data_IF_024621940446
#
_entry.id   IF_024621940446
#
_cell.length_a   1.000
_cell.length_b   1.000
_cell.length_c   1.000
_cell.angle_alpha   90.00
_cell.angle_beta   90.00
_cell.angle_gamma   90.00
#
_symmetry.space_group_name_H-M   'P 1'
#
loop_
_entity.id
_entity.type
_entity.pdbx_description
1 polymer ?
#
# COMPACT_ATOMS: atom_id res chain seq x y z
N UNK A 1 35.62 20.96 38.93
CA UNK A 1 35.52 22.09 39.10
C UNK A 1 34.68 23.35 38.69
N UNK A 2 32.79 23.34 38.48
CA UNK A 2 32.05 24.26 38.56
C UNK A 2 30.83 23.58 39.09
N UNK A 3 30.08 24.16 40.08
CA UNK A 3 29.11 23.96 41.14
C UNK A 3 27.75 24.64 40.58
N UNK A 4 26.70 23.19 41.06
CA UNK A 4 25.29 24.50 40.53
C UNK A 4 24.38 24.46 40.00
N UNK A 5 23.27 23.94 39.51
CA UNK A 5 22.23 24.61 39.27
C UNK A 5 20.94 24.11 40.02
N UNK A 6 20.30 24.79 39.96
CA UNK A 6 19.22 24.87 41.43
C UNK A 6 18.49 24.31 40.79
N UNK A 7 17.62 23.38 41.34
CA UNK A 7 16.39 22.52 41.08
C UNK A 7 15.00 23.62 42.06
N UNK A 8 14.38 24.42 41.63
CA UNK A 8 13.72 25.32 42.18
C UNK A 8 12.13 23.89 42.19
N UNK A 9 12.10 23.80 43.38
CA UNK A 9 10.73 23.14 43.88
C UNK A 9 9.27 23.86 43.22
N UNK A 10 8.84 23.60 42.63
CA UNK A 10 7.33 24.19 42.20
C UNK A 10 6.26 22.98 42.83
N UNK A 11 6.11 23.81 43.98
CA UNK A 11 5.22 23.26 45.24
C UNK A 11 3.96 24.20 44.48
N UNK A 12 2.80 23.23 44.22
CA UNK A 12 1.37 23.20 43.33
C UNK A 12 0.96 24.04 45.00
N UNK A 13 -0.16 25.43 45.01
CA UNK A 13 -0.73 25.46 46.08
C UNK A 13 -2.15 24.41 46.39
N UNK A 14 -2.05 24.18 47.38
CA UNK A 14 -2.92 23.50 48.00
C UNK A 14 -4.08 24.40 47.65
N UNK A 15 -5.11 23.91 46.82
CA UNK A 15 -6.57 24.27 47.02
C UNK A 15 -7.93 23.99 48.13
N UNK A 16 -7.63 24.96 49.18
CA UNK A 16 -8.79 25.44 49.26
C UNK A 16 -10.20 24.44 49.83
N UNK A 17 -9.93 24.04 51.27
CA UNK A 17 -10.94 23.70 52.12
C UNK A 17 -12.38 24.66 52.17
N UNK A 18 -13.01 23.91 51.46
CA UNK A 18 -14.36 24.67 51.27
C UNK A 18 -15.15 24.68 52.65
N UNK A 19 -15.02 25.60 53.06
CA UNK A 19 -16.21 25.70 54.46
C UNK A 19 -17.57 24.96 54.23
N UNK A 20 -17.73 24.26 55.08
CA UNK A 20 -19.35 23.32 55.31
C UNK A 20 -19.84 24.49 56.31
N UNK A 21 -20.51 25.57 55.77
CA UNK A 21 -21.48 26.41 56.31
C UNK A 21 -22.59 25.47 56.07
N UNK A 22 -23.39 24.14 56.86
CA UNK A 22 -24.21 23.77 57.14
C UNK A 22 -25.26 24.35 57.79
N UNK A 23 -25.92 25.49 57.47
CA UNK A 23 -26.39 26.52 58.01
C UNK A 23 -28.07 26.09 57.84
N UNK A 24 -28.58 24.72 59.05
CA UNK A 24 -30.17 24.63 58.79
C UNK A 24 -30.83 25.76 58.94
N UNK A 25 -30.65 26.07 57.86
CA UNK A 25 -32.32 26.96 57.34
C UNK A 25 -33.56 26.24 58.43
N UNK A 26 -34.00 26.78 59.36
CA UNK A 26 -35.44 26.23 59.33
C UNK A 26 -36.82 26.37 59.14
N UNK A 27 -36.73 25.98 57.49
CA UNK A 27 -37.94 26.21 56.66
C UNK A 27 -39.14 26.05 57.50
N UNK A 28 -39.93 27.02 57.64
CA UNK A 28 -41.33 27.39 58.12
C UNK A 28 -42.30 26.84 57.37
N UNK A 29 -42.95 26.32 57.38
CA UNK A 29 -44.05 25.87 56.32
C UNK A 29 -45.12 26.72 56.44
N UNK A 30 -44.48 27.59 55.08
CA UNK A 30 -45.67 28.82 54.43
C UNK A 30 -46.62 27.92 54.15
N UNK A 31 -48.10 28.10 54.48
CA UNK A 31 -49.01 27.47 54.29
C UNK A 31 -50.20 28.35 53.17
N UNK A 32 -49.63 27.91 52.06
CA UNK A 32 -50.48 28.23 50.57
C UNK A 32 -49.59 28.65 49.96
N UNK A 33 -48.33 27.70 49.15
CA UNK A 33 -47.90 27.44 47.78
C UNK A 33 -48.77 28.52 46.81
N UNK A 34 -48.48 29.82 46.20
CA UNK A 34 -49.63 30.19 44.82
C UNK A 34 -49.35 29.21 43.74
N UNK A 35 -50.57 29.13 43.13
CA UNK A 35 -50.83 28.50 41.96
C UNK A 35 -49.46 28.33 41.54
N UNK A 36 -49.33 29.36 40.95
CA UNK A 36 -47.87 29.32 40.25
C UNK A 36 -46.52 28.38 40.26
N UNK A 37 -46.33 28.85 41.77
CA UNK A 37 -45.11 27.73 42.60
C UNK A 37 -45.59 26.30 41.87
N UNK A 38 -46.88 26.06 42.18
CA UNK A 38 -46.85 24.13 41.92
C UNK A 38 -46.77 23.89 40.40
N UNK A 39 -47.51 24.49 39.37
CA UNK A 39 -47.19 24.77 37.84
C UNK A 39 -45.94 24.79 37.55
N UNK A 40 -45.12 25.42 38.44
CA UNK A 40 -43.40 25.80 38.17
C UNK A 40 -42.61 24.71 38.14
N UNK A 41 -43.05 23.87 39.81
CA UNK A 41 -42.59 22.61 40.19
C UNK A 41 -42.87 21.46 39.09
N UNK A 42 -43.96 21.27 38.48
CA UNK A 42 -44.52 20.53 37.64
C UNK A 42 -43.94 20.08 36.66
N UNK A 43 -43.45 21.76 36.17
CA UNK A 43 -42.84 21.81 34.80
C UNK A 43 -41.64 21.46 34.85
N UNK A 44 -40.87 21.80 35.90
CA UNK A 44 -39.48 21.07 36.57
C UNK A 44 -39.44 19.99 36.64
N UNK A 45 -40.48 19.03 37.52
CA UNK A 45 -40.39 17.31 37.15
C UNK A 45 -40.31 17.04 35.42
N UNK A 46 -41.43 17.60 35.09
CA UNK A 46 -41.69 17.03 33.64
C UNK A 46 -40.11 17.56 32.77
N UNK A 47 -39.20 18.70 32.95
CA UNK A 47 -38.00 18.82 31.93
C UNK A 47 -36.88 17.57 33.06
N UNK A 48 -37.10 17.28 33.86
CA UNK A 48 -36.12 16.61 34.72
C UNK A 48 -36.12 15.04 34.23
N UNK A 49 -37.67 14.37 33.86
CA UNK A 49 -37.80 13.37 33.23
C UNK A 49 -37.49 13.23 31.97
N UNK A 50 -37.90 14.49 31.11
CA UNK A 50 -37.37 14.48 29.42
C UNK A 50 -36.00 14.29 29.32
N UNK A 51 -35.08 15.40 30.33
CA UNK A 51 -33.61 15.53 30.00
C UNK A 51 -33.06 13.46 30.49
N UNK A 52 -33.53 13.37 31.50
CA UNK A 52 -33.55 11.81 32.10
C UNK A 52 -33.78 10.87 30.73
N UNK A 53 -34.51 10.81 30.08
CA UNK A 53 -34.70 9.67 29.03
C UNK A 53 -34.31 10.09 27.92
N UNK A 54 -33.60 11.52 27.16
CA UNK A 54 -32.96 12.33 26.55
C UNK A 54 -31.23 11.55 26.80
N UNK A 55 -30.84 11.59 28.29
CA UNK A 55 -29.62 10.49 28.27
C UNK A 55 -29.67 9.54 28.61
N UNK A 56 -30.63 8.65 28.32
CA UNK A 56 -30.50 7.44 28.15
C UNK A 56 -30.93 6.53 26.81
N UNK A 57 -31.14 8.07 25.96
CA UNK A 57 -31.07 7.64 24.22
C UNK A 57 -29.50 7.96 23.88
N UNK A 58 -29.19 8.81 24.55
CA UNK A 58 -27.72 9.05 24.08
C UNK A 58 -26.46 8.29 24.56
N UNK A 59 -27.00 7.56 25.96
CA UNK A 59 -26.05 6.40 26.20
C UNK A 59 -26.03 5.27 25.81
N UNK A 60 -27.80 5.04 24.69
CA UNK A 60 -27.89 3.81 24.15
C UNK A 60 -26.92 3.80 22.95
N UNK A 61 -27.12 5.58 21.85
CA UNK A 61 -26.40 5.61 20.54
C UNK A 61 -25.16 5.24 21.12
N UNK A 62 -24.41 5.87 22.15
CA UNK A 62 -22.69 5.90 22.18
C UNK A 62 -22.32 3.93 22.40
N UNK A 63 -23.11 3.56 23.10
CA UNK A 63 -23.13 2.19 23.33
C UNK A 63 -23.05 1.13 21.82
N UNK A 64 -23.42 1.82 20.70
CA UNK A 64 -24.52 0.98 19.90
C UNK A 64 -23.11 1.48 18.84
N UNK A 65 -22.29 2.58 18.73
CA UNK A 65 -21.27 3.20 17.81
C UNK A 65 -19.83 2.50 18.58
N UNK A 66 -19.67 2.00 19.46
CA UNK A 66 -18.33 1.53 20.35
C UNK A 66 -18.49 0.29 19.95
N UNK A 67 -20.15 -0.94 19.82
CA UNK A 67 -20.35 -1.76 19.21
C UNK A 67 -19.67 -2.59 17.91
N UNK A 68 -20.33 -1.48 16.85
CA UNK A 68 -19.94 -1.34 15.57
C UNK A 68 -18.57 -1.07 15.25
N UNK A 69 -18.22 0.07 15.97
CA UNK A 69 -16.49 0.17 16.19
C UNK A 69 -15.97 -1.25 16.35
N UNK A 70 -15.96 -1.76 17.24
CA UNK A 70 -15.01 -3.29 17.51
C UNK A 70 -15.53 -4.22 16.58
N UNK A 71 -17.12 -4.06 15.91
CA UNK A 71 -17.03 -5.06 15.09
C UNK A 71 -16.14 -4.73 13.37
N UNK A 72 -16.35 -3.59 13.23
CA UNK A 72 -15.49 -3.48 11.78
C UNK A 72 -13.86 -3.56 11.89
N UNK A 73 -13.31 -3.27 13.20
CA UNK A 73 -12.22 -3.85 13.90
C UNK A 73 -11.99 -5.44 13.12
N UNK A 74 -12.79 -6.08 14.09
CA UNK A 74 -12.70 -7.76 13.74
C UNK A 74 -12.53 -8.04 12.04
N UNK A 75 -13.56 -7.15 11.57
CA UNK A 75 -13.82 -7.68 10.12
C UNK A 75 -12.67 -7.15 9.56
N UNK A 76 -12.07 -6.27 10.06
CA UNK A 76 -11.04 -5.53 9.01
C UNK A 76 -9.83 -6.05 8.98
N UNK A 77 -9.56 -6.89 10.56
CA UNK A 77 -8.72 -7.39 10.51
C UNK A 77 -8.89 -9.25 10.22
N UNK A 78 -9.91 -9.44 10.14
CA UNK A 78 -10.52 -10.59 8.97
C UNK A 78 -9.68 -10.32 7.92
N UNK A 79 -10.02 -9.46 7.27
CA UNK A 79 -9.90 -9.35 5.76
C UNK A 79 -8.34 -9.17 5.62
N UNK A 80 -7.78 -8.99 6.41
CA UNK A 80 -6.07 -8.40 6.07
C UNK A 80 -5.46 -9.92 6.59
N UNK A 81 -5.67 -10.91 7.48
CA UNK A 81 -5.46 -12.11 7.47
C UNK A 81 -5.89 -13.14 6.32
N UNK A 82 -6.96 -12.67 5.20
CA UNK A 82 -7.77 -13.07 4.25
C UNK A 82 -6.35 -12.84 2.99
N UNK A 83 -6.16 -11.45 2.95
CA UNK A 83 -5.41 -11.07 1.83
C UNK A 83 -3.93 -11.72 2.50
N UNK A 84 -3.45 -11.97 3.66
CA UNK A 84 -1.70 -12.63 3.74
C UNK A 84 -2.08 -14.10 3.43
N UNK A 85 -3.21 -14.59 3.36
CA UNK A 85 -3.76 -16.21 3.10
C UNK A 85 -3.49 -16.40 1.33
N UNK A 86 -4.16 -15.13 1.02
CA UNK A 86 -3.93 -14.58 -0.65
C UNK A 86 -3.01 -15.06 -1.33
N UNK A 87 -2.41 -13.67 -0.23
CA UNK A 87 -0.26 -13.96 -0.77
C UNK A 87 0.31 -14.78 -1.22
N UNK A 88 0.31 -15.79 0.00
CA UNK A 88 1.05 -17.32 -0.04
C UNK A 88 0.20 -17.98 -0.83
N UNK A 89 -0.84 -17.82 -0.88
CA UNK A 89 -1.64 -18.51 -2.22
C UNK A 89 -0.80 -18.24 -3.76
N UNK A 90 -1.13 -16.64 -3.92
CA UNK A 90 -0.19 -16.56 -5.01
C UNK A 90 1.20 -16.63 -5.74
N UNK A 91 2.28 -16.97 -4.15
CA UNK A 91 3.47 -17.55 -4.07
C UNK A 91 3.80 -18.82 -4.19
N UNK A 92 3.08 -19.92 -4.17
CA UNK A 92 3.01 -21.03 -4.21
C UNK A 92 2.44 -21.10 -5.72
N UNK A 93 1.62 -20.55 -6.62
CA UNK A 93 1.43 -20.79 -7.12
C UNK A 93 2.27 -20.36 -8.91
N UNK A 94 2.84 -19.41 -8.22
CA UNK A 94 3.77 -18.86 -8.94
C UNK A 94 5.59 -19.62 -9.04
N UNK A 95 4.86 -20.02 -8.19
CA UNK A 95 6.72 -21.31 -7.50
C UNK A 95 6.39 -22.52 -8.34
N UNK A 96 5.21 -23.10 -8.46
CA UNK A 96 4.36 -23.84 -9.47
C UNK A 96 4.71 -24.00 -10.84
N UNK A 97 4.17 -22.89 -11.67
CA UNK A 97 4.17 -22.23 -12.43
C UNK A 97 6.16 -22.19 -13.20
N UNK A 98 6.11 -21.32 -12.17
CA UNK A 98 8.10 -21.63 -12.58
C UNK A 98 9.09 -22.93 -12.83
N UNK A 99 8.52 -24.29 -12.01
CA UNK A 99 8.53 -25.85 -12.34
C UNK A 99 7.95 -26.05 -13.30
N UNK A 100 6.90 -25.71 -13.77
CA UNK A 100 6.36 -25.96 -15.00
C UNK A 100 7.37 -25.50 -16.28
N UNK A 101 8.19 -24.40 -16.16
CA UNK A 101 8.67 -23.70 -16.97
C UNK A 101 9.75 -24.26 -17.17
N UNK A 102 10.30 -24.77 -15.90
CA UNK A 102 11.49 -25.39 -16.25
C UNK A 102 11.77 -26.78 -16.75
N UNK A 103 9.92 -27.75 -16.44
CA UNK A 103 10.49 -28.97 -17.15
C UNK A 103 10.07 -28.77 -18.63
N UNK A 104 9.55 -27.89 -19.12
CA UNK A 104 9.02 -27.62 -20.81
C UNK A 104 10.66 -26.89 -21.13
N UNK A 105 11.04 -26.37 -20.71
CA UNK A 105 12.52 -26.07 -21.07
C UNK A 105 13.30 -27.37 -21.22
N UNK A 106 13.71 -28.47 -20.49
CA UNK A 106 14.31 -29.39 -20.04
C UNK A 106 13.75 -30.40 -21.45
N UNK A 107 11.93 -30.71 -21.99
CA UNK A 107 12.02 -31.12 -22.62
C UNK A 107 12.25 -30.67 -24.32
N UNK A 108 12.31 -29.52 -23.81
CA UNK A 108 12.29 -28.93 -25.30
C UNK A 108 14.05 -28.70 -25.85
N UNK A 109 14.61 -29.03 -24.55
CA UNK A 109 16.43 -29.14 -24.70
C UNK A 109 16.36 -30.73 -25.20
N UNK A 110 15.58 -31.90 -24.51
CA UNK A 110 15.74 -33.21 -24.74
C UNK A 110 15.25 -33.34 -26.61
N UNK A 111 14.21 -32.45 -26.94
CA UNK A 111 13.64 -32.96 -28.07
C UNK A 111 14.91 -31.87 -29.44
N UNK A 112 15.49 -31.42 -28.66
CA UNK A 112 16.29 -30.55 -30.02
C UNK A 112 17.63 -31.57 -29.80
N UNK A 113 18.14 -31.91 -28.78
CA UNK A 113 19.12 -33.02 -29.38
C UNK A 113 19.18 -34.22 -29.36
N UNK A 114 17.96 -34.66 -29.44
CA UNK A 114 17.77 -36.27 -29.86
C UNK A 114 18.40 -36.05 -31.25
N UNK A 115 19.37 -37.12 -31.50
CA UNK A 115 19.99 -37.31 -32.64
C UNK A 115 18.79 -37.16 -34.12
N UNK A 116 18.65 -37.26 -34.61
CA UNK A 116 17.68 -37.42 -36.28
C UNK A 116 17.91 -39.12 -36.58
N UNK A 117 16.84 -40.06 -36.69
CA UNK A 117 17.17 -40.99 -36.76
C UNK A 117 18.07 -41.06 -38.15
N UNK A 118 19.46 -41.56 -38.30
CA UNK A 118 20.30 -41.69 -39.43
C UNK A 118 19.37 -42.13 -40.37
N UNK A 119 19.28 -41.57 -41.85
CA UNK A 119 18.24 -41.38 -42.85
C UNK A 119 18.91 -43.47 -43.18
N UNK A 120 18.08 -44.01 -42.86
CA UNK A 120 18.38 -45.89 -43.27
C UNK A 120 18.12 -45.28 -44.39
N UNK A 121 19.20 -45.94 -45.56
CA UNK A 121 19.42 -45.86 -46.91
C UNK A 121 17.99 -46.50 -47.48
N UNK A 122 17.24 -45.48 -47.96
CA UNK A 122 15.98 -45.69 -48.85
C UNK A 122 16.42 -46.24 -50.06
N UNK A 123 16.07 -47.27 -50.23
CA UNK A 123 16.79 -48.95 -51.45
C UNK A 123 16.37 -47.84 -52.85
N UNK A 124 17.40 -47.47 -53.51
CA UNK A 124 16.93 -46.67 -54.56
C UNK A 124 16.23 -47.70 -55.97
N UNK A 125 15.08 -47.54 -55.28
CA UNK A 125 13.88 -48.52 -56.46
C UNK A 125 12.62 -47.15 -56.53
N UNK A 126 13.09 -46.35 -57.69
CA UNK A 126 12.29 -45.85 -58.51
C UNK A 126 11.41 -46.60 -59.50
N UNK A 127 10.17 -46.40 -59.20
CA UNK A 127 8.68 -47.39 -60.36
C UNK A 127 8.65 -46.40 -60.94
N UNK A 128 8.62 -46.37 -62.36
CA UNK A 128 7.95 -45.06 -63.11
C UNK A 128 6.39 -45.27 -62.72
N UNK A 129 6.02 -43.80 -62.63
CA UNK A 129 4.80 -43.43 -63.03
C UNK A 129 4.27 -43.42 -64.39
N UNK A 130 3.94 -44.61 -64.75
CA UNK A 130 3.09 -45.37 -66.12
C UNK A 130 1.78 -45.22 -65.56
N UNK A 131 0.83 -44.21 -66.56
CA UNK A 131 0.01 -43.84 -66.70
C UNK A 131 -0.99 -45.20 -67.14
N UNK A 132 -2.06 -45.18 -66.46
CA UNK A 132 -3.20 -46.35 -66.19
C UNK A 132 -4.55 -45.90 -65.98
N UNK A 133 -5.48 -44.95 -66.23
CA UNK A 133 -6.61 -44.66 -66.06
C UNK A 133 -7.92 -46.05 -66.50
N UNK A 134 -8.47 -46.92 -65.39
CA UNK A 134 -9.23 -47.15 -66.19
C UNK A 134 -10.25 -48.01 -64.16
N UNK A 135 -11.16 -47.30 -63.94
CA UNK A 135 -12.49 -48.22 -63.52
C UNK A 135 -12.00 -49.38 -62.44
N UNK A 136 -13.20 -49.38 -61.63
CA UNK A 136 -14.35 -50.84 -61.00
C UNK A 136 -13.52 -50.77 -59.65
N UNK A 137 -14.83 -50.89 -59.21
CA UNK A 137 -15.38 -51.96 -58.12
C UNK A 137 -14.73 -52.70 -56.79
N UNK A 138 -15.08 -52.43 -55.57
CA UNK A 138 -15.31 -53.68 -54.31
C UNK A 138 -14.99 -54.58 -54.90
N UNK A 139 -14.72 -55.72 -53.59
CA UNK A 139 -15.48 -56.62 -53.33
C UNK A 139 -14.95 -56.92 -51.65
N UNK A 140 -16.01 -57.03 -51.30
CA UNK A 140 -16.46 -57.54 -49.50
C UNK A 140 -15.68 -58.42 -49.12
N UNK A 141 -15.10 -58.78 -47.82
CA UNK A 141 -15.27 -59.99 -46.46
C UNK A 141 -14.55 -60.38 -46.21
N UNK A 142 -14.25 -60.67 -45.16
CA UNK A 142 -14.00 -61.80 -44.28
C UNK A 142 -12.32 -62.22 -44.27
N UNK A 143 -12.03 -62.77 -43.17
CA UNK A 143 -11.86 -62.73 -42.06
C UNK A 143 -11.14 -63.49 -40.67
N UNK A 144 -11.12 -62.98 -39.04
CA UNK A 144 -9.94 -63.80 -38.54
C UNK A 144 -8.54 -63.37 -37.91
N UNK A 145 -8.35 -62.62 -37.42
CA UNK A 145 -7.58 -62.96 -35.50
C UNK A 145 -6.28 -63.51 -36.10
N UNK A 146 -5.25 -62.29 -35.50
CA UNK A 146 -4.44 -62.57 -33.87
C UNK A 146 -3.65 -61.48 -33.46
N UNK A 147 -4.62 -60.88 -32.27
CA UNK A 147 -3.59 -60.33 -31.21
C UNK A 147 -2.56 -59.80 -31.29
N UNK A 148 -2.52 -58.28 -30.58
CA UNK A 148 -1.96 -57.34 -29.72
C UNK A 148 -2.82 -56.01 -29.03
N UNK A 149 -2.92 -56.09 -27.94
CA UNK A 149 -3.91 -54.49 -28.00
C UNK A 149 -3.50 -53.52 -27.88
N UNK A 150 -4.48 -52.52 -28.93
CA UNK A 150 -4.23 -51.15 -28.91
C UNK A 150 -4.28 -50.13 -27.38
N UNK A 151 -3.15 -49.52 -27.00
CA UNK A 151 -3.86 -48.47 -26.12
C UNK A 151 -5.00 -47.72 -26.91
N UNK A 152 -6.27 -47.57 -25.67
CA UNK A 152 -7.25 -46.69 -25.84
C UNK A 152 -6.79 -45.60 -25.36
N UNK A 153 -7.26 -44.26 -26.11
CA UNK A 153 -7.13 -43.05 -25.79
C UNK A 153 -7.94 -42.68 -25.47
N UNK A 154 -8.48 -43.00 -24.23
CA UNK A 154 -9.84 -42.08 -23.81
C UNK A 154 -10.17 -40.86 -23.87
N UNK A 155 -11.08 -40.57 -24.93
CA UNK A 155 -11.46 -38.97 -25.47
C UNK A 155 -12.64 -39.15 -24.30
N UNK A 156 -12.71 -38.91 -22.64
CA UNK A 156 -13.76 -38.22 -22.64
C UNK A 156 -13.77 -36.77 -22.30
N UNK A 157 -14.39 -36.11 -22.63
CA UNK A 157 -14.08 -34.82 -21.99
C UNK A 157 -14.34 -34.13 -20.87
N UNK A 158 -13.31 -33.45 -20.39
CA UNK A 158 -13.64 -32.81 -19.40
C UNK A 158 -14.71 -31.92 -18.62
N UNK A 159 -15.70 -32.24 -18.99
CA UNK A 159 -17.10 -31.56 -18.70
C UNK A 159 -17.76 -32.33 -17.25
N UNK A 160 -17.56 -33.01 -16.66
CA UNK A 160 -18.35 -33.66 -15.16
C UNK A 160 -17.62 -33.02 -14.24
N UNK A 161 -16.42 -32.68 -14.03
CA UNK A 161 -15.59 -31.95 -12.95
C UNK A 161 -15.82 -30.27 -13.09
N UNK A 162 -16.10 -30.02 -14.21
CA UNK A 162 -16.49 -28.60 -14.15
C UNK A 162 -17.83 -28.29 -13.99
N UNK A 163 -18.55 -29.04 -14.35
CA UNK A 163 -20.33 -29.32 -13.70
C UNK A 163 -20.21 -29.85 -12.01
N UNK A 164 -19.75 -30.81 -11.74
CA UNK A 164 -19.67 -30.88 -10.21
C UNK A 164 -18.44 -29.20 -9.52
N UNK A 165 -17.72 -28.82 -9.70
CA UNK A 165 -17.39 -27.63 -9.63
C UNK A 165 -18.52 -26.09 -9.53
N UNK A 166 -19.12 -26.34 -10.70
CA UNK A 166 -20.13 -24.89 -11.15
C UNK A 166 -21.63 -25.24 -10.15
N UNK A 167 -21.90 -26.54 -9.99
CA UNK A 167 -23.23 -26.88 -9.38
C UNK A 167 -22.90 -26.55 -7.62
N UNK A 168 -21.23 -26.84 -7.41
CA UNK A 168 -21.31 -26.50 -6.01
C UNK A 168 -20.52 -25.20 -5.24
N UNK A 169 -20.75 -24.65 -6.46
CA UNK A 169 -20.11 -22.95 -6.57
C UNK A 169 -21.86 -21.81 -6.32
N UNK A 170 -23.12 -22.61 -7.11
CA UNK A 170 -23.89 -22.33 -7.06
C UNK A 170 -25.11 -22.28 -6.06
N UNK A 171 -24.74 -23.35 -5.24
CA UNK A 171 -25.41 -23.94 -3.71
C UNK A 171 -24.96 -23.25 -2.70
N UNK A 172 -23.71 -22.39 -2.77
CA UNK A 172 -23.23 -21.79 -1.29
C UNK A 172 -23.17 -20.32 -1.76
N UNK A 173 -23.48 -19.31 -2.42
CA UNK A 173 -23.50 -18.02 -2.23
C UNK A 173 -24.42 -17.64 -1.04
N UNK A 174 -23.86 -16.86 -0.34
CA UNK A 174 -24.93 -16.29 0.44
C UNK A 174 -25.26 -14.74 -0.06
N UNK A 175 -26.61 -14.82 -0.29
CA UNK A 175 -27.02 -14.14 -1.16
C UNK A 175 -27.67 -12.64 -0.46
N UNK A 176 -27.28 -12.87 0.56
CA UNK A 176 -27.17 -10.98 1.92
C UNK A 176 -26.02 -10.42 1.58
N UNK A 177 -24.57 -11.05 1.16
CA UNK A 177 -23.81 -10.30 1.53
C UNK A 177 -23.57 -8.91 0.48
N UNK A 178 -23.41 -9.46 -0.88
CA UNK A 178 -23.52 -8.73 -2.10
C UNK A 178 -25.15 -7.35 -1.96
N UNK A 179 -26.00 -8.10 -1.32
CA UNK A 179 -27.29 -7.17 -1.10
C UNK A 179 -26.50 -6.18 -0.08
N UNK A 180 -26.42 -6.67 1.16
CA UNK A 180 -26.23 -5.44 2.47
C UNK A 180 -24.57 -4.59 1.63
N UNK A 181 -23.51 -5.07 1.41
CA UNK A 181 -22.75 -4.19 0.72
C UNK A 181 -23.88 -3.09 -0.54
N UNK A 182 -24.32 -3.63 -1.18
CA UNK A 182 -24.72 -2.19 -2.51
C UNK A 182 -25.98 -1.50 -0.90
N UNK A 183 -26.82 -2.17 -0.24
CA UNK A 183 -27.35 -1.37 0.60
C UNK A 183 -26.60 -0.20 1.30
N UNK A 184 -25.12 -0.65 1.94
CA UNK A 184 -24.41 0.34 2.64
C UNK A 184 -23.66 1.32 1.53
N UNK A 185 -23.48 1.00 0.66
CA UNK A 185 -22.75 1.64 -0.66
C UNK A 185 -24.06 3.33 -0.87
N UNK A 186 -24.97 2.63 -1.56
CA UNK A 186 -26.15 3.48 -1.70
C UNK A 186 -26.96 4.36 -0.40
N UNK A 187 -26.57 3.81 0.70
CA UNK A 187 -26.97 4.53 2.41
C UNK A 187 -25.92 6.11 2.46
N UNK A 188 -24.62 5.68 1.95
CA UNK A 188 -23.91 6.65 2.45
C UNK A 188 -23.41 7.85 1.26
N UNK A 189 -24.03 7.06 -0.05
CA UNK A 189 -24.45 8.40 -1.23
C UNK A 189 -25.85 9.06 -1.13
N UNK A 190 -26.31 8.32 -0.13
CA UNK A 190 -27.60 9.21 0.09
C UNK A 190 -27.22 10.70 1.10
N UNK A 191 -26.44 9.82 2.27
CA UNK A 191 -26.33 11.11 3.56
C UNK A 191 -25.42 11.85 2.96
N UNK A 192 -24.18 11.14 2.12
CA UNK A 192 -23.02 12.44 1.58
C UNK A 192 -24.27 13.52 0.13
N UNK A 193 -25.03 12.88 -0.08
CA UNK A 193 -25.81 13.89 -1.60
C UNK A 193 -26.99 14.58 -0.64
N UNK A 194 -27.72 14.52 0.13
CA UNK A 194 -28.20 14.89 1.54
C UNK A 194 -27.64 16.21 2.11
N UNK A 195 -26.14 15.98 2.68
CA UNK A 195 -25.60 17.08 3.61
C UNK A 195 -24.47 18.04 2.35
N UNK A 196 -25.01 17.54 1.16
CA UNK A 196 -24.45 18.46 0.19
C UNK A 196 -25.46 19.18 -0.34
N UNK A 197 -26.90 18.98 -0.41
CA UNK A 197 -27.92 19.62 -0.43
C UNK A 197 -28.26 20.84 0.28
N UNK A 198 -27.81 20.49 1.58
CA UNK A 198 -27.66 21.32 2.91
C UNK A 198 -26.75 22.54 3.02
N UNK A 199 -25.97 22.11 2.42
CA UNK A 199 -24.70 23.27 2.23
C UNK A 199 -24.83 24.31 1.00
N UNK A 200 -25.83 24.46 0.01
CA UNK A 200 -26.29 25.49 -0.79
C UNK A 200 -26.25 26.94 0.24
N UNK A 201 -25.68 27.78 0.85
CA UNK A 201 -26.02 28.61 1.23
C UNK A 201 -25.68 29.56 -0.01
N UNK A 202 -26.41 30.17 -0.35
CA UNK A 202 -26.12 31.62 -1.88
C UNK A 202 -25.01 32.30 -0.92
N UNK A 203 -23.96 32.18 -2.05
CA UNK A 203 -22.85 33.54 -2.42
C UNK A 203 -22.98 33.81 -4.15
N UNK A 204 -22.89 34.89 -4.40
CA UNK A 204 -22.99 35.20 -5.88
C UNK A 204 -21.22 35.11 -6.02
N UNK A 205 -20.76 34.27 -6.76
CA UNK A 205 -19.55 34.12 -7.45
C UNK A 205 -19.38 34.05 -9.43
N UNK A 206 -18.83 35.44 -9.52
CA UNK A 206 -17.90 35.53 -10.93
C UNK A 206 -17.07 34.85 -10.53
N UNK A 207 -16.57 33.84 -10.97
CA UNK A 207 -15.59 32.95 -12.25
C UNK A 207 -15.57 31.93 -12.85
N UNK A 208 -14.99 31.94 -13.93
CA UNK A 208 -15.00 31.15 -15.26
C UNK A 208 -14.46 30.12 -15.64
N UNK A 209 -13.87 29.14 -14.64
CA UNK A 209 -13.53 27.65 -14.79
C UNK A 209 -13.85 26.81 -14.78
N UNK A 210 -15.46 27.03 -14.31
CA UNK A 210 -16.23 25.37 -14.23
C UNK A 210 -16.82 25.08 -16.02
N UNK A 211 -16.86 26.69 -16.61
CA UNK A 211 -17.60 26.26 -18.14
C UNK A 211 -16.49 25.57 -18.98
N UNK A 212 -14.87 25.74 -18.97
CA UNK A 212 -14.26 25.02 -19.67
C UNK A 212 -14.01 23.20 -19.73
N UNK A 213 -14.57 22.62 -18.86
CA UNK A 213 -14.21 21.14 -18.17
C UNK A 213 -15.72 20.92 -18.64
N UNK A 214 -16.40 21.48 -19.04
CA UNK A 214 -18.05 21.11 -19.18
C UNK A 214 -18.35 21.61 -20.92
N UNK A 215 -17.81 22.12 -21.87
CA UNK A 215 -17.92 22.24 -22.85
C UNK A 215 -16.66 20.83 -24.00
N UNK A 216 -15.64 20.59 -22.78
CA UNK A 216 -14.50 19.21 -23.80
C UNK A 216 -15.51 17.78 -23.42
N UNK A 217 -15.87 17.49 -22.30
CA UNK A 217 -17.25 16.69 -22.07
C UNK A 217 -18.00 16.41 -23.11
N UNK A 218 -18.87 17.76 -23.49
CA UNK A 218 -19.99 17.76 -23.97
C UNK A 218 -19.73 17.75 -25.71
N UNK A 219 -18.31 17.66 -26.08
CA UNK A 219 -17.97 18.16 -27.47
C UNK A 219 -17.54 16.67 -27.65
N UNK A 220 -16.98 15.55 -27.06
CA UNK A 220 -16.29 14.32 -26.81
C UNK A 220 -17.76 13.66 -27.11
N UNK A 221 -18.88 13.74 -25.99
CA UNK A 221 -19.90 12.76 -26.50
C UNK A 221 -20.34 13.17 -27.84
N UNK A 222 -20.95 14.22 -28.42
CA UNK A 222 -21.49 14.66 -30.20
C UNK A 222 -20.46 13.89 -30.57
N UNK A 223 -18.75 13.79 -30.81
CA UNK A 223 -18.52 13.33 -31.77
C UNK A 223 -18.46 11.33 -31.28
N UNK A 224 -18.83 11.14 -30.27
CA UNK A 224 -19.42 9.79 -30.01
C UNK A 224 -20.56 9.08 -31.27
N UNK A 225 -21.59 9.73 -30.91
CA UNK A 225 -23.03 10.39 -31.75
C UNK A 225 -22.85 10.37 -33.35
N UNK A 226 -21.88 10.38 -33.88
CA UNK A 226 -21.84 10.87 -35.13
C UNK A 226 -21.22 9.83 -36.03
N UNK A 227 -20.95 8.41 -35.70
CA UNK A 227 -20.45 7.36 -35.80
C UNK A 227 -18.94 7.12 -36.93
N UNK A 228 -18.06 8.25 -36.58
CA UNK A 228 -16.77 7.90 -36.68
C UNK A 228 -16.28 6.41 -36.72
N UNK A 229 -15.17 5.77 -37.54
CA UNK A 229 -14.68 4.91 -37.58
C UNK A 229 -14.17 4.49 -36.35
N UNK A 230 -14.54 2.95 -36.35
CA UNK A 230 -14.34 2.21 -35.00
C UNK A 230 -12.83 1.91 -35.39
N UNK A 231 -11.92 2.45 -34.71
CA UNK A 231 -10.52 2.53 -34.30
C UNK A 231 -10.51 1.17 -33.96
N UNK A 232 -9.90 -0.29 -34.05
CA UNK A 232 -9.53 -1.07 -33.48
C UNK A 232 -8.53 -0.82 -32.45
N UNK A 233 -9.23 -0.90 -31.44
CA UNK A 233 -8.62 -0.18 -29.74
C UNK A 233 -7.83 -2.04 -29.58
N UNK A 234 -6.61 -1.91 -30.04
CA UNK A 234 -5.89 -3.28 -29.70
C UNK A 234 -5.83 -3.08 -28.49
N UNK A 235 -6.39 -3.92 -27.33
CA UNK A 235 -6.81 -3.56 -26.14
C UNK A 235 -6.05 -4.94 -25.56
N UNK A 236 -5.07 -4.96 -25.61
CA UNK A 236 -3.57 -5.35 -25.06
C UNK A 236 -3.00 -4.44 -24.15
N UNK A 237 -3.55 -4.05 -23.00
CA UNK A 237 -3.01 -3.27 -22.22
C UNK A 237 -2.71 -4.41 -21.12
N UNK A 238 -1.30 -4.78 -21.29
CA UNK A 238 -0.43 -5.62 -20.72
C UNK A 238 -0.36 -4.87 -19.31
N UNK A 239 -1.33 -5.46 -17.78
CA UNK A 239 -1.02 -5.23 -16.57
C UNK A 239 0.43 -5.16 -16.45
N UNK A 240 1.06 -4.30 -16.64
CA UNK A 240 2.72 -4.14 -16.03
C UNK A 240 2.30 -4.52 -15.03
N UNK A 241 2.84 -6.24 -14.35
CA UNK A 241 2.88 -6.37 -12.78
C UNK A 241 3.97 -5.24 -12.01
N UNK A 242 3.98 -4.06 -11.75
CA UNK A 242 4.72 -3.12 -10.84
C UNK A 242 5.64 -3.98 -10.34
N UNK A 243 6.98 -4.31 -10.26
CA UNK A 243 7.68 -5.46 -8.95
C UNK A 243 8.20 -4.57 -8.09
N UNK A 244 7.46 -4.52 -7.61
CA UNK A 244 7.61 -4.00 -5.94
C UNK A 244 8.40 -4.68 -5.40
N UNK A 245 9.13 -4.03 -4.11
CA UNK A 245 10.17 -4.87 -3.35
C UNK A 245 9.12 -6.06 -2.55
N UNK A 246 9.66 -6.96 -1.85
CA UNK A 246 9.01 -8.12 -1.61
C UNK A 246 9.08 -7.80 -0.09
N UNK A 247 7.74 -7.64 0.34
CA UNK A 247 8.05 -7.75 2.17
C UNK A 247 8.87 -8.87 2.95
N UNK A 248 10.05 -7.99 3.67
CA UNK A 248 11.12 -9.32 4.70
C UNK A 248 10.10 -10.46 5.30
N UNK A 249 10.26 -11.87 5.01
CA UNK A 249 9.23 -12.55 5.78
C UNK A 249 10.04 -12.54 7.62
N UNK A 250 11.35 -12.19 6.94
CA UNK A 250 12.25 -12.68 8.46
C UNK A 250 11.23 -11.53 9.40
N UNK A 251 11.25 -10.00 8.93
CA UNK A 251 10.43 -9.39 9.42
C UNK A 251 9.30 -9.54 10.55
N UNK A 252 8.26 -10.21 9.33
CA UNK A 252 7.20 -10.74 10.12
C UNK A 252 7.41 -11.55 11.70
N UNK A 253 8.82 -12.22 11.94
CA UNK A 253 9.01 -13.05 12.93
C UNK A 253 9.44 -12.47 14.24
N UNK A 254 9.99 -10.64 14.05
CA UNK A 254 10.12 -9.84 14.77
C UNK A 254 9.10 -9.10 15.59
N UNK A 255 8.93 -9.36 17.05
CA UNK A 255 7.91 -8.42 17.78
C UNK A 255 8.06 -6.65 17.57
N UNK A 256 9.53 -6.41 17.26
CA UNK A 256 9.83 -5.61 17.25
C UNK A 256 9.72 -4.99 15.95
N UNK A 257 9.99 -5.31 15.10
CA UNK A 257 9.65 -4.97 13.68
C UNK A 257 8.09 -5.06 13.24
N UNK A 258 7.21 -5.35 14.17
CA UNK A 258 5.80 -5.76 13.57
C UNK A 258 5.25 -5.04 14.29
N UNK A 259 6.01 -3.73 15.50
CA UNK A 259 5.07 -2.42 15.66
C UNK A 259 5.67 -1.22 14.54
N UNK A 260 6.47 -1.07 13.91
CA UNK A 260 6.62 0.06 12.91
C UNK A 260 6.97 -0.28 11.65
N UNK A 261 7.51 -1.40 11.70
CA UNK A 261 7.97 -1.53 9.88
C UNK A 261 7.00 -1.90 9.07
N UNK A 262 5.82 -2.92 9.33
CA UNK A 262 5.26 -2.84 8.28
C UNK A 262 4.56 -1.52 7.51
N UNK A 263 4.18 -0.82 8.42
CA UNK A 263 3.72 0.41 7.83
C UNK A 263 4.51 1.34 7.31
N UNK A 264 5.77 1.38 8.12
CA UNK A 264 7.17 2.09 7.48
C UNK A 264 7.25 1.88 5.70
N UNK A 265 7.26 0.02 5.65
CA UNK A 265 7.54 -0.71 4.43
C UNK A 265 6.63 -0.23 3.55
N UNK A 266 5.52 -0.41 3.93
CA UNK A 266 4.46 0.12 2.85
C UNK A 266 4.17 1.44 2.55
N UNK A 267 4.84 2.50 3.43
CA UNK A 267 4.73 3.77 3.23
C UNK A 267 5.82 4.32 1.82
N UNK A 268 7.27 3.40 1.75
CA UNK A 268 8.20 3.79 1.20
C UNK A 268 7.91 2.82 -0.10
N UNK A 269 7.34 1.64 0.07
CA UNK A 269 7.35 0.41 -0.71
C UNK A 269 6.77 0.99 -2.29
N UNK A 270 7.20 2.13 -3.02
CA UNK A 270 6.37 2.59 -4.18
C UNK A 270 7.13 2.04 -5.82
N UNK A 271 6.65 2.40 -6.98
CA UNK A 271 7.23 2.35 -8.19
C UNK A 271 7.46 3.60 -8.45
N UNK A 272 8.86 4.06 -8.06
CA UNK A 272 9.95 5.23 -8.29
C UNK A 272 10.95 4.61 -9.63
N UNK A 273 10.80 3.34 -10.09
CA UNK A 273 12.13 3.20 -11.01
C UNK A 273 13.17 2.19 -10.13
N UNK A 274 13.59 1.19 -10.37
CA UNK A 274 14.54 0.26 -10.32
C UNK A 274 15.78 0.67 -9.16
N UNK A 275 16.30 1.92 -9.38
CA UNK A 275 16.93 2.72 -8.92
C UNK A 275 16.49 2.91 -7.26
N UNK A 276 15.44 3.36 -7.51
CA UNK A 276 14.71 3.89 -6.50
C UNK A 276 13.93 2.22 -5.53
N UNK A 277 14.02 1.38 -5.94
CA UNK A 277 13.99 0.05 -5.33
C UNK A 277 14.96 -0.90 -4.76
N UNK A 278 16.18 -0.13 -5.66
CA UNK A 278 17.30 -1.23 -4.97
C UNK A 278 17.66 -0.04 -3.88
N UNK A 279 17.32 1.15 -3.86
CA UNK A 279 17.71 1.70 -2.68
C UNK A 279 16.99 1.08 -1.04
N UNK A 280 15.44 1.19 -1.73
CA UNK A 280 14.43 0.44 -0.68
C UNK A 280 14.77 -1.18 0.10
N UNK A 281 15.88 -2.02 -0.93
CA UNK A 281 15.96 -2.94 -0.73
C UNK A 281 17.43 -2.96 0.43
N UNK A 282 18.06 -2.40 -0.05
CA UNK A 282 19.41 -2.11 0.60
C UNK A 282 19.03 -1.45 1.84
N UNK A 283 17.71 -0.43 2.01
CA UNK A 283 17.82 -0.08 4.05
C UNK A 283 16.95 -1.26 4.13
N UNK A 284 16.25 -2.29 3.60
CA UNK A 284 15.70 -3.33 4.47
C UNK A 284 17.09 -4.19 5.00
N UNK A 285 18.02 -4.63 3.77
CA UNK A 285 19.02 -5.36 4.37
C UNK A 285 19.97 -4.35 6.09
N UNK A 286 19.93 -3.11 5.49
CA UNK A 286 20.72 -2.22 6.64
C UNK A 286 19.70 -2.59 8.36
N UNK A 287 18.34 -2.74 7.93
CA UNK A 287 17.48 -2.76 9.14
C UNK A 287 17.75 -4.38 9.78
N UNK A 288 18.13 -5.23 8.68
CA UNK A 288 18.16 -6.40 9.24
C UNK A 288 19.30 -6.79 10.14
N UNK A 289 20.72 -5.88 9.49
CA UNK A 289 21.52 -5.81 10.41
C UNK A 289 21.71 -5.61 11.60
N UNK A 290 20.70 -4.91 12.35
CA UNK A 290 20.08 -4.77 13.55
C UNK A 290 18.89 -5.14 14.50
N UNK A 291 18.61 -6.50 13.67
CA UNK A 291 17.44 -7.36 13.93
C UNK A 291 15.78 -6.58 14.18
N UNK A 292 15.98 -5.53 13.26
CA UNK A 292 14.98 -4.33 13.41
C UNK A 292 14.28 -3.84 14.80
N UNK A 293 15.55 -3.86 15.34
CA UNK A 293 15.67 -3.15 16.52
C UNK A 293 15.56 -1.39 16.23
N UNK A 294 14.57 -0.92 17.37
CA UNK A 294 14.64 0.54 16.97
C UNK A 294 15.08 1.30 18.33
N UNK A 295 16.02 2.74 18.61
CA UNK A 295 16.11 2.93 19.35
C UNK A 295 15.63 4.28 19.14
N UNK A 296 15.29 4.73 20.20
CA UNK A 296 14.96 6.54 20.19
C UNK A 296 15.77 7.60 20.47
N UNK A 297 16.43 6.96 20.85
CA UNK A 297 17.75 7.73 21.38
C UNK A 297 18.96 8.07 20.28
N UNK A 298 19.20 6.89 19.51
CA UNK A 298 19.80 7.06 17.82
C UNK A 298 18.81 7.85 16.96
N UNK A 299 19.39 9.09 15.80
CA UNK A 299 18.88 9.86 15.38
C UNK A 299 20.06 10.25 14.07
N UNK A 300 19.66 10.40 13.12
CA UNK A 300 20.36 11.15 12.20
C UNK A 300 20.44 12.31 12.53
N UNK A 301 21.46 13.21 12.35
CA UNK A 301 21.40 14.50 13.12
C UNK A 301 20.14 15.43 12.02
N UNK A 302 20.05 16.70 12.86
CA UNK A 302 18.67 17.15 12.18
C UNK A 302 19.20 18.77 11.77
N UNK A 303 20.81 18.66 11.51
CA UNK A 303 21.30 20.33 10.99
C UNK A 303 20.93 19.90 9.18
N UNK A 304 19.96 20.73 8.85
CA UNK A 304 19.58 21.48 8.08
C UNK A 304 18.57 20.14 7.01
N UNK A 305 18.16 19.50 8.13
CA UNK A 305 16.77 18.32 7.76
C UNK A 305 15.57 19.48 7.32
N UNK A 306 15.33 18.83 6.32
CA UNK A 306 13.73 19.46 5.80
C UNK A 306 12.69 19.80 6.59
N UNK A 307 12.53 20.72 6.83
CA UNK A 307 11.15 20.97 7.54
C UNK A 307 9.75 20.32 7.33
N UNK A 308 9.30 20.13 6.49
CA UNK A 308 8.64 19.17 5.66
C UNK A 308 8.39 17.75 6.40
N UNK A 309 9.81 17.40 6.60
CA UNK A 309 10.10 16.29 7.21
C UNK A 309 9.68 16.15 8.90
N UNK A 310 10.62 17.30 9.51
CA UNK A 310 10.29 17.46 10.95
C UNK A 310 8.51 17.42 11.24
N UNK A 311 8.10 18.66 10.41
CA UNK A 311 6.48 18.39 10.56
C UNK A 311 5.67 17.18 10.52
N UNK A 312 5.88 16.33 9.33
CA UNK A 312 5.58 14.91 9.28
C UNK A 312 5.62 13.75 10.36
N UNK A 313 6.75 14.50 11.20
CA UNK A 313 7.41 13.23 12.20
C UNK A 313 6.55 13.57 13.32
N UNK A 314 6.31 14.57 13.74
CA UNK A 314 5.67 15.55 14.59
C UNK A 314 3.74 15.14 14.41
N UNK A 315 3.97 15.49 13.77
CA UNK A 315 1.97 14.49 13.11
C UNK A 315 1.81 13.32 13.18
N UNK A 316 2.74 12.64 13.97
CA UNK A 316 2.96 11.00 14.22
C UNK A 316 3.14 10.40 12.34
N UNK A 317 3.44 10.53 11.29
CA UNK A 317 3.93 10.04 10.14
C UNK A 317 2.79 9.82 9.66
N UNK A 318 2.66 8.34 9.25
CA UNK A 318 2.05 7.52 8.24
C UNK A 318 0.75 7.14 8.71
N UNK A 319 0.60 7.11 10.20
CA UNK A 319 -0.82 7.05 11.12
C UNK A 319 -1.71 7.21 10.40
N UNK A 320 -2.00 8.84 9.41
CA UNK A 320 -3.09 9.21 8.85
C UNK A 320 -2.53 9.78 7.51
N UNK A 321 -3.40 10.01 6.81
CA UNK A 321 -2.75 10.40 4.81
C UNK A 321 -3.05 11.70 4.95
N UNK A 322 -3.66 11.91 5.98
CA UNK A 322 -3.80 13.63 5.93
C UNK A 322 -2.47 14.53 6.44
N UNK A 323 -1.63 13.20 6.75
CA UNK A 323 -0.20 14.22 7.60
C UNK A 323 0.63 13.87 6.48
N UNK A 324 0.83 13.71 5.33
CA UNK A 324 1.40 13.37 4.10
C UNK A 324 1.61 14.64 3.48
N UNK A 325 3.06 15.29 3.68
CA UNK A 325 2.92 16.62 3.22
C UNK A 325 2.31 16.82 1.70
N UNK A 326 1.85 17.85 0.86
CA UNK A 326 1.13 18.06 -0.23
C UNK A 326 2.59 17.80 -1.15
N UNK A 327 2.58 16.81 -2.69
CA UNK A 327 3.31 16.47 -3.00
C UNK A 327 3.76 17.95 -3.94
N UNK A 328 3.16 18.82 -4.08
CA UNK A 328 3.77 20.18 -4.71
C UNK A 328 4.80 21.00 -3.92
N UNK A 329 4.44 20.76 -2.45
CA UNK A 329 5.39 21.36 -1.60
C UNK A 329 6.54 21.24 -1.69
N UNK A 330 6.78 19.65 -2.45
CA UNK A 330 8.32 18.94 -2.16
C UNK A 330 8.67 19.67 -3.57
N UNK A 331 8.82 20.82 -3.60
CA UNK A 331 9.45 21.68 -4.71
C UNK A 331 11.18 21.89 -5.06
N UNK A 332 11.57 23.01 -5.53
CA UNK A 332 13.15 22.55 -6.04
C UNK A 332 13.32 23.17 -4.42
N UNK A 333 12.99 23.85 -4.17
CA UNK A 333 13.51 24.39 -2.43
C UNK A 333 14.10 22.90 -1.56
N UNK A 334 12.91 21.72 -1.97
CA UNK A 334 12.54 21.13 -0.92
C UNK A 334 13.96 19.63 -1.47
N UNK A 335 14.31 19.53 -2.89
CA UNK A 335 15.35 18.83 -3.33
C UNK A 335 16.78 19.58 -2.45
N UNK A 336 17.02 20.95 -2.77
CA UNK A 336 18.20 21.47 -2.30
C UNK A 336 18.44 21.20 -0.87
N UNK A 337 16.96 21.40 0.33
CA UNK A 337 17.05 20.68 1.45
C UNK A 337 17.78 19.54 1.79
N UNK A 338 16.84 18.79 0.85
CA UNK A 338 17.64 16.90 0.99
C UNK A 338 19.25 16.94 1.17
N UNK A 339 19.47 17.70 -0.50
CA UNK A 339 20.48 17.70 -0.52
C UNK A 339 21.93 18.13 0.47
N UNK A 340 21.19 19.62 0.93
CA UNK A 340 22.15 20.17 2.46
C UNK A 340 21.92 19.15 3.30
N UNK A 341 21.23 18.23 3.80
CA UNK A 341 20.75 17.86 5.04
C UNK A 341 22.01 16.26 4.46
N UNK A 342 21.49 15.70 3.53
CA UNK A 342 22.53 14.50 3.21
C UNK A 342 23.69 14.95 3.66
N UNK A 343 24.20 15.90 2.84
CA UNK A 343 25.92 16.53 2.98
C UNK A 343 26.21 16.97 4.47
N UNK A 344 25.60 17.35 5.20
CA UNK A 344 25.81 17.69 6.79
C UNK A 344 25.60 16.48 7.45
N UNK A 345 25.89 15.83 7.25
CA UNK A 345 26.28 14.14 7.90
C UNK A 345 26.70 13.57 7.21
N UNK A 346 27.26 13.45 6.50
CA UNK A 346 28.51 12.70 5.36
C UNK A 346 29.79 13.01 6.63
N UNK A 347 30.34 12.06 7.07
CA UNK A 347 31.68 11.99 7.67
C UNK A 347 32.89 12.33 6.99
N UNK A 348 33.88 13.19 7.88
CA UNK A 348 34.89 13.84 7.25
C UNK A 348 35.50 13.58 5.68
N UNK A 349 35.52 11.56 6.00
CA UNK A 349 36.51 11.32 4.83
C UNK A 349 35.71 10.84 3.65
N UNK A 350 34.62 11.01 3.70
CA UNK A 350 33.96 11.47 2.05
C UNK A 350 33.87 12.62 1.28
N UNK A 351 33.98 13.95 2.48
CA UNK A 351 34.43 14.90 2.00
C UNK A 351 35.87 15.18 1.77
N UNK A 352 35.73 15.24 0.04
CA UNK A 352 37.07 15.29 -0.92
C UNK A 352 38.19 16.71 -0.03
N UNK A 353 39.11 16.72 -0.47
CA UNK A 353 39.87 18.43 -0.25
C UNK A 353 39.09 19.51 -1.25
N UNK A 354 38.47 18.98 -1.95
CA UNK A 354 37.93 20.45 -2.93
C UNK A 354 36.20 20.33 -2.60
N UNK A 355 36.06 19.77 -1.87
CA UNK A 355 34.52 19.27 -1.27
C UNK A 355 33.68 18.25 -2.26
N UNK A 356 34.66 17.96 -3.55
CA UNK A 356 33.85 17.18 -4.12
C UNK A 356 33.66 15.70 -3.56
N UNK A 357 32.86 14.73 -3.90
CA UNK A 357 32.71 13.72 -3.02
C UNK A 357 33.58 12.46 -3.46
N UNK A 358 34.26 11.97 -3.14
CA UNK A 358 34.76 10.70 -3.29
C UNK A 358 34.08 9.75 -3.70
N UNK A 359 34.40 9.43 -4.75
CA UNK A 359 33.96 8.23 -5.51
C UNK A 359 34.28 6.65 -4.79
N UNK A 360 35.46 6.54 -4.15
CA UNK A 360 35.89 5.67 -3.85
C UNK A 360 35.76 5.80 -2.18
N UNK A 361 34.80 4.79 -2.06
CA UNK A 361 34.56 4.24 -0.48
C UNK A 361 35.69 2.94 -0.52
N UNK A 362 36.80 4.17 0.11
CA UNK A 362 37.73 3.33 1.02
C UNK A 362 37.49 2.99 2.49
N UNK A 363 36.31 1.98 2.26
CA UNK A 363 35.56 1.43 3.50
C UNK A 363 36.43 1.05 4.88
N UNK A 364 37.87 0.85 4.54
CA UNK A 364 38.63 -0.07 5.77
C UNK A 364 39.09 0.32 7.15
N UNK A 365 38.86 1.59 7.40
CA UNK A 365 39.44 2.13 8.89
C UNK A 365 38.42 3.46 9.47
N UNK A 366 37.22 3.90 9.27
CA UNK A 366 36.55 5.36 9.59
C UNK A 366 35.80 4.67 10.32
N UNK A 367 35.32 5.96 11.40
CA UNK A 367 34.24 5.97 12.59
C UNK A 367 33.00 5.94 11.86
N UNK A 368 32.58 5.20 12.00
CA UNK A 368 30.96 4.57 10.94
C UNK A 368 29.88 5.37 11.80
N UNK A 369 29.98 5.82 13.26
CA UNK A 369 29.59 5.47 14.32
C UNK A 369 28.30 6.70 14.16
N UNK A 370 28.73 7.76 13.28
CA UNK A 370 27.79 9.54 12.96
C UNK A 370 26.86 8.61 12.46
N UNK A 371 26.68 7.69 11.48
CA UNK A 371 26.10 7.58 10.40
C UNK A 371 25.14 6.21 10.56
N UNK A 372 25.47 5.35 11.78
CA UNK A 372 25.50 4.08 11.64
C UNK A 372 24.46 4.41 12.96
N UNK A 373 23.23 4.52 12.14
CA UNK A 373 21.84 4.96 12.99
C UNK A 373 20.55 3.89 12.38
N UNK A 374 19.73 3.41 12.78
CA UNK A 374 18.49 2.31 12.85
C UNK A 374 17.44 2.73 13.37
N UNK A 375 16.26 2.02 12.43
CA UNK A 375 14.98 1.82 12.70
C UNK A 375 14.01 3.36 12.58
N UNK A 376 12.73 3.92 12.90
CA UNK A 376 12.16 4.88 12.35
C UNK A 376 12.96 6.78 12.63
N UNK A 377 13.99 6.78 13.32
CA UNK A 377 14.69 7.87 13.54
C UNK A 377 16.45 7.37 12.98
N UNK A 378 16.24 6.89 12.26
CA UNK A 378 17.47 6.13 11.19
C UNK A 378 17.20 6.57 9.85
N UNK A 379 17.78 6.12 8.86
CA UNK A 379 17.94 6.01 7.77
C UNK A 379 16.58 6.52 7.30
N UNK A 380 15.80 5.45 7.45
CA UNK A 380 13.60 5.74 7.24
C UNK A 380 13.73 7.11 7.25
N UNK A 381 13.84 8.20 7.83
CA UNK A 381 13.32 9.47 7.47
C UNK A 381 13.96 10.48 6.16
N UNK A 382 15.16 9.76 5.57
CA UNK A 382 15.98 9.78 4.32
C UNK A 382 15.42 9.34 3.33
N UNK A 383 15.26 8.06 3.20
CA UNK A 383 14.53 7.08 2.04
C UNK A 383 12.76 8.07 2.09
N UNK A 384 12.05 8.46 3.25
CA UNK A 384 10.63 8.91 3.11
C UNK A 384 11.47 10.50 2.06
N UNK A 385 12.10 11.25 2.32
CA UNK A 385 12.21 12.39 1.77
C UNK A 385 13.05 11.77 -0.16
N UNK A 386 13.45 11.12 -0.33
CA UNK A 386 13.79 10.75 -1.22
C UNK A 386 12.48 9.62 -2.35
N UNK A 387 11.51 9.42 -1.50
CA UNK A 387 10.21 9.33 -1.96
C UNK A 387 9.50 10.20 -2.18
N UNK A 388 9.29 11.50 -1.94
CA UNK A 388 8.54 12.62 -1.81
C UNK A 388 9.43 13.54 -2.98
N UNK A 389 10.75 13.42 -3.03
CA UNK A 389 10.90 14.25 -4.44
C UNK A 389 10.97 13.41 -5.47
N UNK A 390 10.94 12.38 -5.21
CA UNK A 390 11.01 11.22 -6.62
C UNK A 390 9.10 11.42 -7.03
N UNK A 391 8.63 11.38 -6.10
CA UNK A 391 7.28 11.67 -6.32
C UNK A 391 7.02 12.48 -7.21
N UNK A 392 6.94 14.11 -6.36
CA UNK A 392 6.87 15.37 -7.14
C UNK A 392 7.57 15.46 -8.44
N UNK A 393 8.59 14.93 -8.47
CA UNK A 393 8.97 15.19 -10.22
C UNK A 393 8.06 14.38 -11.34
N UNK A 394 7.56 13.31 -10.91
CA UNK A 394 6.36 13.10 -11.62
C UNK A 394 5.69 13.59 -12.55
N UNK A 395 5.16 14.59 -11.55
CA UNK A 395 3.98 15.77 -11.71
C UNK A 395 5.00 16.61 -12.32
N UNK A 396 6.07 17.26 -13.20
CA UNK A 396 6.48 18.44 -13.13
C UNK A 396 7.14 18.21 -15.26
N UNK A 397 6.91 19.01 -15.46
CA UNK A 397 7.23 19.63 -16.95
C UNK A 397 8.15 19.00 -17.70
N UNK A 398 8.25 18.10 -18.56
CA UNK A 398 9.13 17.21 -19.51
C UNK A 398 10.59 17.75 -19.04
N UNK A 399 11.05 19.08 -19.33
CA UNK A 399 12.11 19.84 -19.29
C UNK A 399 12.77 19.35 -17.83
N UNK A 400 12.40 20.12 -16.82
CA UNK A 400 12.31 19.86 -15.06
C UNK A 400 12.69 18.62 -14.62
N UNK A 401 12.10 17.78 -15.26
CA UNK A 401 11.68 16.40 -14.72
C UNK A 401 13.15 15.84 -15.19
N UNK A 402 13.45 16.28 -16.33
CA UNK A 402 15.15 15.59 -16.99
C UNK A 402 15.82 15.82 -16.14
N UNK A 403 15.87 16.90 -15.52
CA UNK A 403 17.34 17.09 -14.81
C UNK A 403 17.07 17.05 -12.87
N UNK A 404 15.87 17.06 -12.63
CA UNK A 404 15.69 17.03 -11.29
C UNK A 404 15.72 14.83 -10.95
N UNK A 405 15.31 14.74 -12.01
CA UNK A 405 15.56 13.32 -12.07
C UNK A 405 17.06 12.74 -12.18
N UNK A 406 17.94 13.69 -13.24
CA UNK A 406 19.37 12.94 -13.46
C UNK A 406 19.97 13.40 -11.59
N UNK A 407 19.89 14.50 -10.95
CA UNK A 407 20.24 15.25 -9.81
C UNK A 407 19.52 13.95 -8.72
N UNK A 408 18.10 13.92 -8.68
CA UNK A 408 17.78 12.92 -7.86
C UNK A 408 18.17 11.34 -7.60
N UNK A 409 18.62 10.67 -8.77
CA UNK A 409 19.08 9.65 -9.18
C UNK A 409 20.57 9.39 -8.45
N UNK A 410 21.46 11.06 -8.70
CA UNK A 410 22.65 10.73 -8.20
C UNK A 410 22.50 10.73 -6.02
N UNK A 411 21.45 11.40 -6.16
CA UNK A 411 21.65 11.57 -4.33
C UNK A 411 21.20 9.88 -4.10
N UNK A 412 19.98 8.98 -5.06
CA UNK A 412 19.48 7.55 -4.54
C UNK A 412 20.49 6.90 -4.86
N UNK A 413 21.33 7.02 -5.86
CA UNK A 413 22.91 6.17 -5.96
C UNK A 413 23.69 6.37 -4.71
N UNK A 414 24.51 7.67 -4.70
CA UNK A 414 25.06 7.75 -3.07
C UNK A 414 24.69 7.99 -1.96
N UNK A 415 22.79 7.60 -1.56
CA UNK A 415 22.66 7.14 -0.36
C UNK A 415 22.92 5.90 -0.38
N UNK A 416 22.37 4.50 -1.47
CA UNK A 416 22.08 3.57 -1.90
C UNK A 416 23.50 3.05 -1.34
N UNK A 417 24.71 3.75 -1.47
CA UNK A 417 26.35 2.61 -1.93
C UNK A 417 26.38 2.97 -0.23
N UNK A 418 26.42 3.98 0.25
CA UNK A 418 26.74 4.48 1.79
C UNK A 418 26.10 3.24 2.78
N UNK A 419 24.53 3.17 2.41
CA UNK A 419 23.76 2.04 3.24
C UNK A 419 24.78 0.68 3.34
N UNK A 420 24.79 0.15 1.92
CA UNK A 420 25.71 -1.24 1.75
C UNK A 420 26.98 -1.00 1.97
N UNK A 421 27.73 0.11 1.90
CA UNK A 421 29.41 0.02 3.11
C UNK A 421 28.74 -0.26 4.33
N UNK A 422 27.74 0.27 5.15
CA UNK A 422 27.57 0.15 6.39
C UNK A 422 26.79 -1.18 6.84
N UNK A 423 26.13 -1.80 5.61
CA UNK A 423 25.76 -3.67 5.73
C UNK A 423 27.06 -3.94 5.77
N UNK A 424 27.71 -3.40 4.90
CA UNK A 424 29.26 -4.38 5.10
C UNK A 424 29.74 -4.52 5.67
N UNK A 425 30.06 -2.99 6.68
CA UNK A 425 30.59 -2.84 7.97
C UNK A 425 30.51 -3.62 8.78
N UNK A 426 28.95 -3.69 9.13
CA UNK A 426 28.09 -4.55 10.47
C UNK A 426 28.24 -5.65 10.51
N UNK A 427 28.56 -6.19 8.96
CA UNK A 427 29.04 -7.80 8.73
C UNK A 427 30.19 -8.47 8.85
N UNK A 428 31.08 -7.44 8.89
CA UNK A 428 32.67 -7.85 9.66
C UNK A 428 32.76 -7.47 10.95
N UNK A 429 32.20 -6.82 11.55
CA UNK A 429 32.27 -6.40 12.77
C UNK A 429 31.38 -6.99 13.66
#
# INVERSE_FOLDING_TARGET
MYTGSDSKLFKRPRSEEVLDRSAKVRVVPSSASSPLIRQQQERINELEQEVQALNEEVSGLTYCEDVALERAKTEVAQLYKNSLNFQAEIFRLKAQNNALNERLTSIQVNWLSAPYPAQSSIPAGRPELHHIATQTSLPQHTDIVSQVPPYVVSTEPMSSYQKTLALEYQHNQPSTIAGAFDKWVKGISRALSHEMQSLELDIPLADTSVTRSRMVVSQAQKDIAKGGPLLEINSRSSIVLVDLVQYPVDATSNQQALLWFPDAFAYVNVDLGAEYQNLVSTWIDLERTTQWRTNPKVRLPTLNRPSLLAEWVDKKRYKSRANEPNVEDCGIDFAENVKSWWASFQPAWRQGPTGEKSSSLHIGSHEWKSIDKFGLNGWFGLVVCLKWWGTNLQYRSVEDKTEGKSDWLKIVGDVRQVMEALVNHRRDN
#
